data_IF_311558841565
#
_entry.id   IF_311558841565
#
_cell.length_a   1.000
_cell.length_b   1.000
_cell.length_c   1.000
_cell.angle_alpha   90.00
_cell.angle_beta   90.00
_cell.angle_gamma   90.00
#
_symmetry.space_group_name_H-M   'P 1'
#
loop_
_entity.id
_entity.type
_entity.pdbx_description
1 polymer ?
#
# COMPACT_ATOMS: atom_id res chain seq x y z
N UNK A 1 -29.30 -24.24 -41.08
CA UNK A 1 -30.00 -24.47 -39.97
C UNK A 1 -29.37 -23.10 -39.40
N UNK A 2 -29.79 -22.05 -39.14
CA UNK A 2 -29.04 -20.82 -38.35
C UNK A 2 -29.22 -20.82 -36.82
N UNK A 3 -28.00 -21.05 -36.04
CA UNK A 3 -28.45 -21.10 -34.58
C UNK A 3 -27.66 -20.05 -34.04
N UNK A 4 -28.65 -19.04 -33.97
CA UNK A 4 -28.50 -17.97 -33.36
C UNK A 4 -28.23 -18.18 -31.63
N UNK A 5 -26.71 -17.79 -31.39
CA UNK A 5 -26.58 -17.98 -29.99
C UNK A 5 -28.05 -17.64 -28.64
N UNK A 6 -28.63 -18.53 -27.96
CA UNK A 6 -29.62 -18.38 -27.32
C UNK A 6 -28.97 -18.79 -26.20
N UNK A 7 -29.27 -17.40 -25.46
CA UNK A 7 -29.05 -18.33 -23.74
C UNK A 7 -29.82 -18.73 -23.09
N UNK A 8 -29.56 -19.51 -22.77
CA UNK A 8 -30.91 -20.46 -22.17
C UNK A 8 -30.83 -19.89 -20.61
N UNK A 9 -31.78 -19.54 -19.74
CA UNK A 9 -31.96 -18.76 -19.17
C UNK A 9 -32.48 -20.29 -18.23
N UNK A 10 -32.30 -20.50 -17.08
CA UNK A 10 -32.94 -21.39 -15.90
C UNK A 10 -33.27 -20.78 -14.65
N UNK A 11 -35.17 -20.76 -14.22
CA UNK A 11 -35.51 -20.37 -13.41
C UNK A 11 -35.78 -21.43 -12.75
N UNK A 12 -35.81 -20.88 -11.25
CA UNK A 12 -36.04 -22.16 -10.41
C UNK A 12 -37.06 -21.28 -9.67
N UNK A 13 -38.29 -22.11 -9.69
CA UNK A 13 -38.69 -22.26 -8.85
C UNK A 13 -39.66 -23.53 -7.97
N UNK A 14 -39.74 -23.10 -6.54
CA UNK A 14 -39.98 -24.13 -5.48
C UNK A 14 -39.06 -25.35 -5.86
N UNK A 15 -37.64 -25.16 -6.07
CA UNK A 15 -36.84 -26.11 -6.16
C UNK A 15 -37.20 -27.48 -7.44
N UNK A 16 -37.69 -26.45 -8.30
CA UNK A 16 -38.01 -27.71 -9.61
C UNK A 16 -37.17 -26.64 -10.89
N UNK A 17 -36.44 -27.02 -11.70
CA UNK A 17 -35.87 -26.62 -12.65
C UNK A 17 -36.64 -26.35 -13.74
N UNK A 18 -36.61 -25.40 -14.75
CA UNK A 18 -37.44 -25.38 -16.21
C UNK A 18 -36.03 -24.98 -17.07
N UNK A 19 -36.52 -25.89 -18.41
CA UNK A 19 -35.84 -25.52 -19.39
C UNK A 19 -36.11 -26.04 -20.62
N UNK A 20 -36.10 -24.77 -21.48
CA UNK A 20 -37.22 -24.96 -23.05
C UNK A 20 -38.43 -25.19 -22.70
N UNK A 21 -38.98 -24.87 -21.69
CA UNK A 21 -40.49 -25.21 -21.25
C UNK A 21 -40.64 -26.53 -20.48
N UNK A 22 -39.42 -27.35 -20.10
CA UNK A 22 -39.85 -28.77 -19.26
C UNK A 22 -39.19 -28.93 -18.07
N UNK A 23 -39.58 -29.21 -16.92
CA UNK A 23 -39.61 -29.11 -15.85
C UNK A 23 -38.85 -30.37 -14.88
N UNK A 24 -37.79 -30.65 -14.62
CA UNK A 24 -36.96 -30.97 -13.63
C UNK A 24 -36.65 -30.91 -12.17
N UNK A 25 -36.17 -32.37 -11.64
CA UNK A 25 -35.93 -32.33 -10.58
C UNK A 25 -35.08 -32.25 -9.71
N UNK A 26 -33.85 -32.17 -10.32
CA UNK A 26 -32.49 -31.74 -9.77
C UNK A 26 -31.54 -30.76 -11.02
N UNK A 27 -30.59 -30.67 -10.95
CA UNK A 27 -29.66 -29.59 -11.82
C UNK A 27 -29.06 -30.67 -12.68
N UNK A 28 -28.64 -31.91 -12.45
CA UNK A 28 -27.90 -33.23 -13.27
C UNK A 28 -28.81 -33.48 -14.35
N UNK A 29 -30.08 -33.49 -13.99
CA UNK A 29 -30.93 -33.94 -15.41
C UNK A 29 -31.94 -32.76 -16.32
N UNK A 30 -30.94 -31.72 -15.77
CA UNK A 30 -31.08 -30.88 -17.06
C UNK A 30 -29.94 -30.89 -17.51
N UNK A 31 -28.72 -31.00 -17.16
CA UNK A 31 -27.59 -30.78 -18.04
C UNK A 31 -26.91 -31.87 -18.41
N UNK A 32 -27.82 -33.62 -18.33
CA UNK A 32 -27.69 -34.31 -19.07
C UNK A 32 -28.89 -34.53 -20.08
N UNK A 33 -30.09 -34.09 -20.06
CA UNK A 33 -30.93 -33.34 -21.53
C UNK A 33 -30.27 -32.58 -22.37
N UNK A 34 -29.65 -31.20 -21.90
CA UNK A 34 -29.13 -30.37 -22.77
C UNK A 34 -27.40 -31.10 -23.41
N UNK A 35 -26.84 -31.86 -22.81
CA UNK A 35 -25.96 -32.68 -23.51
C UNK A 35 -26.44 -33.40 -24.65
N UNK A 36 -27.68 -33.81 -24.27
CA UNK A 36 -28.36 -34.76 -25.59
C UNK A 36 -29.16 -34.21 -26.99
N UNK A 37 -29.30 -32.83 -26.51
CA UNK A 37 -29.91 -32.08 -27.52
C UNK A 37 -29.54 -30.96 -27.86
N UNK A 38 -27.89 -30.07 -27.46
CA UNK A 38 -27.09 -29.89 -28.09
C UNK A 38 -25.54 -30.32 -28.21
N UNK A 39 -24.85 -29.99 -29.14
CA UNK A 39 -24.00 -30.99 -29.40
C UNK A 39 -22.60 -30.02 -29.28
N UNK A 40 -22.20 -29.12 -28.10
CA UNK A 40 -21.36 -28.95 -27.63
C UNK A 40 -21.38 -28.41 -26.22
N UNK A 41 -20.08 -28.79 -25.85
CA UNK A 41 -19.12 -28.27 -24.26
C UNK A 41 -19.06 -27.02 -23.77
N UNK A 42 -20.00 -26.30 -23.37
CA UNK A 42 -19.90 -25.24 -22.31
C UNK A 42 -21.00 -24.61 -21.82
N UNK A 43 -21.78 -24.99 -20.65
CA UNK A 43 -22.64 -24.18 -19.92
C UNK A 43 -22.08 -23.58 -18.80
N UNK A 44 -22.28 -22.14 -18.62
CA UNK A 44 -22.12 -21.37 -17.62
C UNK A 44 -23.11 -21.07 -16.82
N UNK A 45 -23.22 -21.49 -15.41
CA UNK A 45 -24.26 -21.22 -14.44
C UNK A 45 -23.78 -20.06 -13.46
N UNK A 46 -25.03 -19.20 -13.36
CA UNK A 46 -24.94 -18.09 -12.66
C UNK A 46 -25.31 -18.31 -11.53
N UNK A 47 -24.94 -17.91 -10.45
CA UNK A 47 -25.25 -18.26 -8.96
C UNK A 47 -26.20 -16.56 -8.87
N UNK A 48 -27.34 -17.06 -7.71
CA UNK A 48 -28.84 -15.96 -7.00
C UNK A 48 -28.63 -15.13 -6.41
N UNK A 49 -29.27 -14.01 -6.43
CA UNK A 49 -29.15 -12.67 -5.65
C UNK A 49 -29.88 -12.40 -4.19
N UNK A 50 -29.20 -12.68 -3.47
CA UNK A 50 -30.05 -12.41 -2.21
C UNK A 50 -30.44 -11.07 -1.69
N UNK A 51 -31.86 -11.19 -0.90
CA UNK A 51 -32.50 -9.88 -0.48
C UNK A 51 -31.96 -9.57 1.28
N UNK A 52 -31.95 -8.43 1.50
CA UNK A 52 -30.84 -7.90 2.42
C UNK A 52 -32.04 -6.63 3.34
N UNK A 53 -31.65 -7.05 4.78
CA UNK A 53 -32.32 -5.75 5.59
C UNK A 53 -31.66 -5.33 6.33
N UNK A 54 -32.14 -3.64 6.45
CA UNK A 54 -31.31 -2.63 6.53
C UNK A 54 -31.92 -1.59 7.65
N UNK A 55 -31.04 -1.66 8.40
CA UNK A 55 -31.03 -1.16 9.97
C UNK A 55 -30.35 0.23 9.88
N UNK A 56 -30.78 1.27 10.91
CA UNK A 56 -29.51 2.62 11.09
C UNK A 56 -29.65 2.69 12.69
N UNK A 57 -28.61 2.15 13.06
CA UNK A 57 -27.44 2.11 14.19
C UNK A 57 -27.24 3.29 14.15
N UNK A 58 -26.58 4.10 15.62
CA UNK A 58 -25.62 5.42 16.01
C UNK A 58 -24.34 5.30 15.15
N UNK A 59 -23.92 4.03 15.16
CA UNK A 59 -22.79 3.67 14.00
C UNK A 59 -23.10 3.75 12.44
N UNK A 60 -24.17 3.72 11.89
CA UNK A 60 -24.35 3.79 10.63
C UNK A 60 -25.69 2.46 10.37
N UNK A 61 -25.00 2.52 9.07
CA UNK A 61 -26.54 1.40 8.27
C UNK A 61 -25.69 0.25 8.92
N UNK A 62 -26.52 -0.82 9.86
CA UNK A 62 -26.59 -2.51 9.54
C UNK A 62 -27.11 -3.25 8.58
N UNK A 63 -26.28 -4.04 7.93
CA UNK A 63 -27.14 -5.22 7.18
C UNK A 63 -27.57 -6.76 7.55
N UNK A 64 -28.56 -7.32 7.50
CA UNK A 64 -29.30 -8.09 8.08
C UNK A 64 -29.87 -9.32 7.25
N UNK A 65 -29.07 -10.59 6.95
CA UNK A 65 -29.95 -11.35 5.97
C UNK A 65 -30.73 -12.08 6.34
N UNK A 66 -31.38 -12.20 7.86
CA UNK A 66 -32.52 -12.73 7.83
C UNK A 66 -33.52 -11.44 8.73
N UNK A 67 -34.66 -11.16 8.93
CA UNK A 67 -35.52 -10.76 9.82
C UNK A 67 -34.91 -11.09 11.45
N UNK A 68 -34.53 -12.69 11.39
CA UNK A 68 -34.47 -12.69 12.51
C UNK A 68 -33.20 -12.20 13.31
N UNK A 69 -32.41 -12.02 12.43
CA UNK A 69 -31.21 -11.43 12.79
C UNK A 69 -31.58 -9.66 13.29
N UNK A 70 -32.16 -8.56 12.36
CA UNK A 70 -32.83 -7.81 12.76
C UNK A 70 -33.30 -7.41 14.07
N UNK A 71 -34.10 -8.45 14.18
CA UNK A 71 -35.26 -8.37 15.13
C UNK A 71 -34.18 -8.48 16.27
N UNK A 72 -33.21 -9.64 16.90
CA UNK A 72 -32.42 -9.07 18.11
C UNK A 72 -31.41 -7.63 18.03
N UNK A 73 -30.88 -7.50 16.80
CA UNK A 73 -30.06 -5.78 16.83
C UNK A 73 -30.91 -5.28 17.55
N UNK A 74 -32.20 -4.88 17.05
CA UNK A 74 -32.89 -3.96 17.24
C UNK A 74 -33.55 -3.84 18.56
N UNK A 75 -34.33 -5.51 19.12
CA UNK A 75 -34.41 -5.66 20.88
C UNK A 75 -33.40 -4.74 22.08
N UNK A 76 -31.80 -5.39 21.20
CA UNK A 76 -30.61 -4.78 22.14
C UNK A 76 -31.03 -3.40 22.15
N UNK A 77 -31.02 -2.60 20.94
CA UNK A 77 -30.80 -1.22 20.74
C UNK A 77 -32.12 -0.28 21.72
N UNK A 78 -33.08 -1.00 21.25
CA UNK A 78 -34.28 -0.61 21.83
C UNK A 78 -35.05 -0.54 22.94
N UNK A 79 -34.24 -1.37 24.09
CA UNK A 79 -34.57 -2.24 25.41
C UNK A 79 -36.44 -3.17 25.08
N UNK A 80 -36.00 -3.83 23.95
CA UNK A 80 -37.25 -4.82 23.82
C UNK A 80 -38.88 -4.20 23.53
N UNK A 81 -38.73 -3.32 22.90
CA UNK A 81 -40.42 -2.99 22.19
C UNK A 81 -40.21 -2.43 20.77
N UNK A 82 -41.47 -2.96 19.84
CA UNK A 82 -41.10 -2.69 18.42
C UNK A 82 -42.52 -2.89 17.82
N UNK A 83 -42.81 -2.70 17.05
CA UNK A 83 -44.33 -2.37 16.82
C UNK A 83 -44.20 -3.23 14.74
N UNK A 84 -45.01 -4.40 14.87
CA UNK A 84 -45.08 -4.90 13.45
C UNK A 84 -46.28 -4.18 12.71
N UNK A 85 -46.33 -3.92 11.19
CA UNK A 85 -47.99 -3.59 10.78
C UNK A 85 -47.74 -4.76 9.69
N UNK A 86 -48.92 -5.54 9.68
CA UNK A 86 -49.53 -6.48 8.57
C UNK A 86 -50.56 -6.65 8.27
N UNK A 87 -50.71 -5.49 7.07
CA UNK A 87 -51.52 -4.97 6.40
C UNK A 87 -52.41 -4.02 7.49
N UNK A 88 -53.47 -3.86 7.36
CA UNK A 88 -54.55 -3.24 8.27
C UNK A 88 -54.40 -3.14 9.99
N UNK A 89 -53.66 -4.28 10.27
CA UNK A 89 -53.53 -4.46 11.45
C UNK A 89 -52.25 -4.06 12.43
N UNK A 90 -52.36 -3.29 13.82
CA UNK A 90 -51.17 -3.02 14.42
C UNK A 90 -51.07 -4.19 15.42
N UNK A 91 -50.13 -4.82 15.70
CA UNK A 91 -49.43 -4.99 17.24
C UNK A 91 -48.94 -4.62 17.90
N UNK A 92 -48.70 -4.15 19.02
CA UNK A 92 -47.80 -3.88 20.20
C UNK A 92 -46.71 -4.73 21.06
N UNK A 93 -45.59 -4.44 21.21
CA UNK A 93 -45.27 -5.18 22.50
C UNK A 93 -44.49 -4.20 23.32
N UNK A 94 -44.92 -3.72 24.03
CA UNK A 94 -44.07 -3.31 25.51
C UNK A 94 -43.80 -3.50 26.66
N UNK A 95 -42.23 -3.39 26.70
CA UNK A 95 -41.86 -3.02 27.83
C UNK A 95 -41.20 -1.97 27.93
N UNK A 96 -41.70 -0.31 28.98
CA UNK A 96 -42.04 0.74 28.92
C UNK A 96 -41.04 1.86 28.29
N UNK A 97 -42.01 2.58 27.46
CA UNK A 97 -41.22 3.74 26.82
C UNK A 97 -41.46 4.46 25.68
N UNK A 98 -42.09 5.41 25.32
CA UNK A 98 -42.70 6.00 23.52
C UNK A 98 -41.30 6.35 23.04
N UNK A 99 -41.67 5.94 21.72
CA UNK A 99 -40.99 6.86 20.66
C UNK A 99 -41.27 6.44 19.43
N UNK A 100 -41.49 7.14 18.26
CA UNK A 100 -42.01 6.91 16.47
C UNK A 100 -40.77 6.68 16.01
N UNK A 101 -40.55 5.62 14.86
CA UNK A 101 -40.15 6.20 13.87
C UNK A 101 -40.71 4.85 12.19
N UNK A 102 -40.93 5.57 11.39
CA UNK A 102 -41.91 4.82 10.39
C UNK A 102 -40.80 4.25 9.46
N UNK A 103 -41.07 2.75 9.51
CA UNK A 103 -40.26 1.78 7.80
C UNK A 103 -41.21 1.58 7.45
N UNK A 104 -41.22 1.90 5.80
CA UNK A 104 -41.84 1.68 4.61
C UNK A 104 -40.51 0.55 3.70
N UNK A 105 -40.70 -0.38 3.24
CA UNK A 105 -40.44 -0.75 2.24
C UNK A 105 -40.69 -0.44 0.56
N UNK A 106 -39.70 0.27 -0.04
CA UNK A 106 -39.39 0.88 -1.26
C UNK A 106 -39.03 0.35 -2.39
N UNK A 107 -39.93 0.36 -3.53
CA UNK A 107 -38.84 -0.33 -4.96
C UNK A 107 -37.79 0.78 -4.82
N UNK A 108 -37.13 -0.03 -5.71
CA UNK A 108 -35.52 0.54 -6.35
C UNK A 108 -35.17 1.80 -7.08
N UNK A 109 -36.36 1.97 -7.96
CA UNK A 109 -36.83 3.06 -8.73
C UNK A 109 -37.41 4.48 -7.74
N UNK A 110 -38.32 4.03 -6.74
CA UNK A 110 -38.48 5.19 -5.65
C UNK A 110 -37.88 5.64 -5.01
N UNK A 111 -36.41 4.29 -4.51
CA UNK A 111 -35.17 4.76 -3.83
C UNK A 111 -34.70 5.86 -4.52
N UNK A 112 -34.17 5.79 -5.70
CA UNK A 112 -33.74 6.35 -6.62
C UNK A 112 -34.15 7.97 -6.89
N UNK A 113 -35.56 8.14 -7.06
CA UNK A 113 -36.43 9.17 -6.94
C UNK A 113 -36.28 10.27 -5.77
N UNK A 114 -36.48 9.65 -4.90
CA UNK A 114 -36.02 10.40 -2.99
C UNK A 114 -34.64 11.02 -2.99
N UNK A 115 -33.38 10.44 -3.56
CA UNK A 115 -32.45 10.74 -3.50
C UNK A 115 -31.94 11.91 -4.59
N UNK A 116 -32.46 12.41 -5.73
CA UNK A 116 -32.04 12.90 -6.53
C UNK A 116 -31.94 14.63 -5.79
N UNK A 117 -32.89 15.12 -5.26
CA UNK A 117 -32.92 16.33 -4.90
C UNK A 117 -32.28 16.57 -3.56
N UNK A 118 -31.25 15.60 -2.87
CA UNK A 118 -30.95 15.08 -2.00
C UNK A 118 -29.17 15.15 -2.18
N UNK A 119 -28.68 14.99 -2.92
CA UNK A 119 -27.65 14.81 -3.87
C UNK A 119 -26.81 16.14 -4.15
N UNK A 120 -27.81 16.91 -4.64
CA UNK A 120 -28.21 18.37 -5.35
C UNK A 120 -27.82 18.80 -4.10
N UNK A 121 -28.71 18.90 -3.10
CA UNK A 121 -28.26 19.82 -1.91
C UNK A 121 -26.71 19.40 -1.47
N UNK A 122 -25.94 18.51 -1.25
CA UNK A 122 -24.74 17.76 -1.25
C UNK A 122 -23.58 18.54 -2.05
N UNK A 123 -24.14 18.43 -3.34
CA UNK A 123 -23.30 19.36 -4.29
C UNK A 123 -22.98 20.40 -4.31
N UNK A 124 -24.20 21.33 -4.12
CA UNK A 124 -24.36 22.52 -3.47
C UNK A 124 -23.47 22.92 -2.45
N UNK A 125 -23.53 22.27 -1.31
CA UNK A 125 -22.79 22.44 0.16
C UNK A 125 -21.32 22.44 -0.40
N UNK A 126 -20.80 21.26 -0.97
CA UNK A 126 -19.65 21.14 -1.78
C UNK A 126 -18.75 22.31 -2.49
N UNK A 127 -19.62 22.75 -3.32
CA UNK A 127 -19.55 23.78 -4.34
C UNK A 127 -19.46 25.07 -3.25
N UNK A 128 -19.89 25.45 -2.12
CA UNK A 128 -19.99 26.58 -1.64
C UNK A 128 -18.86 26.44 -0.88
N UNK A 129 -17.93 25.01 -0.03
CA UNK A 129 -16.81 25.00 0.53
C UNK A 129 -16.04 25.42 0.00
N UNK A 130 -15.79 24.85 -1.52
CA UNK A 130 -14.62 24.98 -2.60
C UNK A 130 -14.39 26.61 -2.71
N UNK A 131 -15.82 27.40 -2.26
CA UNK A 131 -15.26 28.68 -3.33
C UNK A 131 -14.94 29.62 -2.13
N UNK A 132 -14.60 29.50 -0.85
CA UNK A 132 -14.14 30.50 0.13
C UNK A 132 -12.85 30.22 0.97
N UNK A 133 -12.31 29.37 0.68
CA UNK A 133 -10.68 29.33 1.39
C UNK A 133 -9.72 28.96 -0.02
N UNK A 134 -9.43 30.11 -0.92
CA UNK A 134 -7.75 30.47 -1.14
C UNK A 134 -6.54 30.70 -0.36
N UNK A 135 -6.41 29.26 0.57
CA UNK A 135 -5.32 29.02 1.53
C UNK A 135 -5.36 28.65 2.69
N UNK A 136 -6.63 27.78 3.13
CA UNK A 136 -5.98 26.44 4.40
C UNK A 136 -6.92 25.81 4.62
N UNK A 137 -6.40 24.33 4.32
CA UNK A 137 -6.93 23.05 4.51
C UNK A 137 -5.51 22.08 4.26
N UNK A 138 -4.78 21.73 5.38
CA UNK A 138 -3.85 20.39 5.75
C UNK A 138 -4.66 19.17 4.38
N UNK A 139 -3.63 18.84 3.83
CA UNK A 139 -3.79 17.39 3.16
C UNK A 139 -4.20 15.97 3.43
N UNK A 140 -4.00 15.60 5.25
CA UNK A 140 -3.99 14.44 5.67
C UNK A 140 -5.38 14.10 6.00
N UNK A 141 -6.42 14.91 5.72
CA UNK A 141 -7.83 14.08 6.01
C UNK A 141 -8.13 13.31 4.97
N UNK A 142 -8.06 13.53 3.82
CA UNK A 142 -9.27 13.16 2.87
C UNK A 142 -8.87 11.90 2.00
N UNK A 143 -7.33 10.91 1.89
CA UNK A 143 -6.92 9.81 1.32
C UNK A 143 -7.62 9.01 1.88
N UNK A 144 -8.12 8.70 3.23
CA UNK A 144 -9.20 7.42 3.20
C UNK A 144 -9.90 7.41 2.84
N UNK A 145 -11.52 8.59 2.27
CA UNK A 145 -12.51 8.47 1.64
C UNK A 145 -12.27 8.48 0.47
N UNK A 146 -11.35 8.34 -0.73
CA UNK A 146 -11.43 8.56 -1.98
C UNK A 146 -11.75 6.87 -2.54
N UNK A 147 -10.87 5.77 -2.07
CA UNK A 147 -10.79 4.62 -2.85
C UNK A 147 -11.95 3.87 -2.81
N UNK A 148 -12.79 3.93 -1.92
CA UNK A 148 -14.33 3.02 -2.14
C UNK A 148 -15.13 3.88 -2.97
N UNK A 149 -15.59 4.98 -2.63
CA UNK A 149 -16.38 5.95 -3.80
C UNK A 149 -15.89 6.27 -4.75
N UNK A 150 -14.93 6.49 -5.29
CA UNK A 150 -14.82 6.55 -6.41
C UNK A 150 -14.71 4.67 -7.87
N UNK A 151 -14.78 3.77 -6.86
CA UNK A 151 -14.72 2.78 -7.46
C UNK A 151 -16.16 2.26 -7.73
N UNK A 152 -17.57 2.99 -7.25
CA UNK A 152 -18.58 2.35 -7.47
C UNK A 152 -19.58 3.72 -8.26
N UNK A 153 -18.81 4.83 -8.19
CA UNK A 153 -19.07 6.14 -9.71
C UNK A 153 -18.70 5.66 -10.46
N UNK A 154 -17.78 4.92 -11.22
CA UNK A 154 -17.23 4.62 -12.27
C UNK A 154 -17.75 3.48 -12.93
N UNK A 155 -18.58 2.94 -12.38
CA UNK A 155 -19.60 1.66 -12.85
C UNK A 155 -20.76 2.08 -13.16
N UNK A 156 -21.49 3.04 -12.64
CA UNK A 156 -22.98 3.52 -13.10
C UNK A 156 -23.06 4.39 -13.54
N UNK A 157 -21.80 5.78 -13.88
CA UNK A 157 -22.36 7.03 -14.99
C UNK A 157 -20.71 6.94 -15.46
N UNK A 158 -20.69 6.70 -16.67
CA UNK A 158 -19.42 6.81 -17.57
C UNK A 158 -18.77 8.12 -17.82
N UNK A 159 -20.36 8.55 -18.28
CA UNK A 159 -19.80 10.27 -18.58
C UNK A 159 -19.31 11.25 -17.47
N UNK A 160 -19.75 10.96 -16.21
CA UNK A 160 -19.25 11.69 -14.67
C UNK A 160 -17.90 10.96 -14.70
N UNK A 161 -17.80 9.92 -14.51
CA UNK A 161 -16.42 8.91 -15.11
C UNK A 161 -15.50 9.99 -15.55
N UNK A 162 -16.01 10.47 -17.07
CA UNK A 162 -14.53 11.56 -17.92
C UNK A 162 -14.50 12.72 -17.09
N UNK A 163 -15.94 13.35 -16.32
CA UNK A 163 -15.74 14.46 -15.38
C UNK A 163 -14.51 14.98 -14.51
N UNK A 164 -14.97 13.69 -13.73
CA UNK A 164 -14.07 13.82 -12.18
C UNK A 164 -12.75 12.96 -12.31
N UNK A 165 -12.23 12.24 -13.95
CA UNK A 165 -10.80 11.56 -14.12
C UNK A 165 -10.60 13.05 -14.60
N UNK A 166 -10.93 13.45 -15.10
CA UNK A 166 -10.43 15.16 -15.59
C UNK A 166 -10.17 16.30 -14.41
N UNK A 167 -10.76 16.51 -13.62
CA UNK A 167 -10.32 17.10 -12.24
C UNK A 167 -9.27 16.68 -11.18
N UNK A 168 -9.14 15.50 -11.59
CA UNK A 168 -7.69 15.04 -10.52
C UNK A 168 -6.65 14.56 -11.37
N UNK A 169 -5.67 15.77 -12.43
CA UNK A 169 -4.71 16.26 -12.30
C UNK A 169 -4.02 16.43 -11.41
N UNK A 170 -3.62 15.66 -9.96
CA UNK A 170 -2.78 15.59 -8.82
C UNK A 170 -1.70 16.07 -9.51
N UNK A 171 -1.24 16.90 -10.08
CA UNK A 171 0.22 17.64 -10.52
C UNK A 171 0.95 17.48 -9.37
N UNK A 172 2.03 17.17 -9.27
CA UNK A 172 2.92 17.26 -8.23
C UNK A 172 3.37 18.72 -8.31
N UNK A 173 2.66 19.12 -6.92
CA UNK A 173 3.50 21.03 -7.59
C UNK A 173 4.41 20.52 -5.55
N UNK A 174 5.46 21.53 -6.58
CA UNK A 174 6.81 21.91 -5.44
C UNK A 174 5.74 22.37 -4.03
N UNK A 175 6.46 21.87 -3.36
CA UNK A 175 6.01 22.35 -1.57
C UNK A 175 6.63 24.06 -1.58
N UNK A 176 7.92 23.92 -2.00
CA UNK A 176 8.62 25.61 -1.77
C UNK A 176 9.33 25.38 -3.44
N UNK A 177 10.92 26.60 -3.38
CA UNK A 177 11.35 26.62 -3.65
C UNK A 177 12.70 25.18 -3.43
N UNK A 178 13.25 25.18 -4.79
CA UNK A 178 14.86 24.86 -4.60
C UNK A 178 15.53 25.36 -3.28
N UNK A 179 16.23 24.82 -1.97
CA UNK A 179 17.27 25.00 -1.37
C UNK A 179 18.59 24.28 -1.11
N UNK A 180 19.52 24.73 -0.84
CA UNK A 180 20.82 23.60 -0.99
C UNK A 180 20.85 23.17 0.89
N UNK A 181 21.50 21.66 0.35
CA UNK A 181 21.10 21.07 1.84
C UNK A 181 22.56 20.87 2.26
N UNK A 182 23.65 20.93 1.90
CA UNK A 182 24.84 21.40 2.30
C UNK A 182 25.30 22.22 3.11
N UNK A 183 26.07 22.46 3.89
CA UNK A 183 26.95 23.54 4.25
C UNK A 183 28.22 24.16 4.03
N UNK A 184 28.97 22.86 4.00
CA UNK A 184 30.46 22.58 3.20
C UNK A 184 30.21 22.17 1.92
N UNK A 185 30.82 23.10 1.22
CA UNK A 185 30.90 23.49 -0.49
C UNK A 185 32.21 23.25 -0.89
N UNK A 186 32.89 23.06 -0.05
CA UNK A 186 34.13 22.64 -1.04
C UNK A 186 34.13 21.36 -1.52
N UNK A 187 34.72 21.52 -2.60
CA UNK A 187 34.90 19.72 -3.44
C UNK A 187 33.83 19.00 -4.02
N UNK A 188 33.77 18.17 -4.36
CA UNK A 188 32.79 17.43 -4.97
C UNK A 188 31.57 17.03 -3.71
N UNK A 189 30.31 17.21 -4.46
CA UNK A 189 28.85 17.05 -3.21
C UNK A 189 28.42 15.87 -4.20
N UNK A 190 27.91 14.81 -3.81
CA UNK A 190 27.76 13.99 -5.09
C UNK A 190 26.60 12.88 -4.41
N UNK A 191 26.13 12.30 -5.13
CA UNK A 191 24.66 10.82 -4.85
C UNK A 191 24.20 11.12 -3.94
N UNK A 192 23.27 11.80 -3.88
CA UNK A 192 22.39 12.36 -2.78
C UNK A 192 21.51 10.91 -2.63
N UNK A 193 21.21 11.08 -1.15
CA UNK A 193 19.96 9.69 -1.03
C UNK A 193 19.17 10.53 0.02
N UNK A 194 17.57 10.45 -0.05
CA UNK A 194 16.68 11.19 0.40
C UNK A 194 15.74 9.92 1.61
N UNK A 195 15.34 9.70 2.60
CA UNK A 195 13.90 9.36 3.17
C UNK A 195 13.18 9.95 3.97
N UNK A 196 11.82 10.00 3.72
CA UNK A 196 11.09 10.68 4.27
C UNK A 196 11.20 9.65 6.44
N UNK A 197 10.64 10.48 7.47
CA UNK A 197 11.03 9.97 8.27
C UNK A 197 9.11 10.43 9.23
N UNK A 198 9.48 8.99 10.18
CA UNK A 198 7.89 9.17 10.42
C UNK A 198 7.28 10.63 11.22
N UNK A 199 8.07 11.36 11.65
CA UNK A 199 7.51 12.52 12.08
C UNK A 199 7.11 13.62 10.98
N UNK A 200 7.35 13.12 9.98
CA UNK A 200 6.82 13.98 8.39
C UNK A 200 8.04 14.50 8.05
N UNK A 201 8.83 14.42 8.96
CA UNK A 201 10.49 14.82 8.32
C UNK A 201 10.94 13.89 7.33
N UNK A 202 12.40 14.29 6.59
CA UNK A 202 13.29 14.19 6.14
C UNK A 202 14.34 14.33 6.18
N UNK A 203 15.29 12.90 5.89
CA UNK A 203 16.74 12.95 5.86
C UNK A 203 17.14 13.11 4.58
N UNK A 204 18.33 13.76 4.44
CA UNK A 204 19.21 13.96 2.99
C UNK A 204 20.79 13.38 3.53
N UNK A 205 21.40 12.46 2.72
CA UNK A 205 22.85 11.99 2.69
C UNK A 205 23.34 12.15 1.43
N UNK A 206 24.72 12.43 1.65
CA UNK A 206 25.33 12.49 0.47
C UNK A 206 26.73 12.60 0.50
N UNK A 207 27.64 12.08 -0.56
CA UNK A 207 29.17 12.21 -0.43
C UNK A 207 29.59 13.20 -0.41
N UNK A 208 30.97 13.55 0.53
CA UNK A 208 31.47 14.57 0.38
C UNK A 208 33.20 14.57 0.07
N UNK A 209 33.75 15.51 -0.45
CA UNK A 209 34.93 15.28 -0.70
C UNK A 209 35.52 16.31 0.06
N UNK A 210 36.75 15.56 0.75
CA UNK A 210 37.75 16.48 1.43
C UNK A 210 37.07 17.14 3.53
N UNK A 211 35.89 16.63 3.20
CA UNK A 211 34.79 17.41 4.87
C UNK A 211 35.72 16.21 5.51
N UNK A 212 36.21 15.08 5.77
CA UNK A 212 36.27 14.69 6.96
C UNK A 212 38.05 14.71 7.63
N UNK A 213 38.72 15.66 5.98
CA UNK A 213 40.32 15.86 6.28
C UNK A 213 40.93 14.77 5.46
N UNK A 214 40.41 13.88 4.47
CA UNK A 214 40.59 12.52 3.69
C UNK A 214 39.89 12.95 2.00
N UNK A 215 39.25 11.92 1.98
CA UNK A 215 39.02 11.71 0.36
C UNK A 215 37.32 11.92 0.80
N UNK A 216 36.26 10.63 0.16
CA UNK A 216 35.19 11.10 0.36
C UNK A 216 34.76 10.45 1.80
N UNK A 217 33.59 11.37 2.49
CA UNK A 217 32.97 10.39 3.69
C UNK A 217 31.85 10.83 2.95
N UNK A 218 30.48 9.80 3.75
CA UNK A 218 29.25 10.35 4.47
C UNK A 218 28.37 11.19 4.86
N UNK A 219 27.85 12.00 4.64
CA UNK A 219 27.24 13.10 5.42
C UNK A 219 25.87 13.10 5.11
N UNK A 220 25.24 14.03 6.34
CA UNK A 220 24.24 13.81 6.13
C UNK A 220 23.21 15.49 6.60
N UNK A 221 22.00 15.41 6.87
CA UNK A 221 20.96 16.38 7.17
C UNK A 221 19.87 16.05 7.65
N UNK A 222 19.23 16.49 8.30
CA UNK A 222 17.76 16.40 9.29
C UNK A 222 16.90 17.16 8.64
N UNK A 223 15.75 17.49 8.59
CA UNK A 223 15.20 18.33 8.11
C UNK A 223 13.47 18.12 9.05
N UNK A 224 12.90 18.90 9.51
CA UNK A 224 11.31 19.10 9.91
C UNK A 224 10.71 18.85 8.78
N UNK A 225 9.18 18.59 9.05
CA UNK A 225 8.08 18.42 8.20
C UNK A 225 8.21 19.79 7.41
N UNK A 226 8.34 21.13 7.84
CA UNK A 226 8.70 22.36 7.15
C UNK A 226 9.62 22.66 6.39
N UNK A 227 11.03 21.63 5.96
CA UNK A 227 11.59 21.76 5.50
C UNK A 227 13.06 23.16 6.33
N UNK A 228 12.57 22.85 7.36
CA UNK A 228 13.57 23.63 8.53
C UNK A 228 14.61 22.57 8.92
N UNK A 229 15.70 22.86 8.50
CA UNK A 229 17.05 22.07 9.34
C UNK A 229 17.12 21.71 10.71
N UNK A 230 16.67 20.27 11.00
CA UNK A 230 16.84 19.75 12.39
C UNK A 230 18.01 19.40 12.76
N UNK A 231 18.82 20.42 13.54
CA UNK A 231 20.32 19.99 13.86
C UNK A 231 21.15 20.70 12.92
N UNK A 232 22.12 20.14 12.86
CA UNK A 232 23.46 21.05 11.96
C UNK A 232 24.13 19.14 11.13
N UNK A 233 24.61 19.31 10.16
CA UNK A 233 25.06 18.78 9.16
C UNK A 233 26.44 17.70 9.92
N UNK A 234 25.69 16.31 9.70
CA UNK A 234 26.56 15.59 10.64
C UNK A 234 27.55 14.48 9.81
N UNK A 235 28.68 13.82 9.59
CA UNK A 235 29.07 12.84 9.60
C UNK A 235 28.68 11.71 9.69
N UNK A 236 28.22 10.71 8.81
CA UNK A 236 27.71 9.18 9.28
C UNK A 236 28.52 8.67 8.99
N UNK A 237 29.76 7.86 8.73
CA UNK A 237 30.83 7.03 8.73
C UNK A 237 31.68 7.46 10.22
N UNK A 238 32.71 6.86 10.71
CA UNK A 238 33.16 7.03 11.42
C UNK A 238 34.96 6.69 11.17
N UNK A 239 34.93 5.68 10.36
CA UNK A 239 36.08 5.45 9.27
C UNK A 239 36.34 6.44 8.39
N UNK A 240 37.03 7.09 8.52
CA UNK A 240 37.66 8.06 7.25
C UNK A 240 38.76 8.07 6.71
N UNK A 241 39.53 6.77 6.60
CA UNK A 241 40.44 7.05 6.03
C UNK A 241 40.30 6.11 4.40
N UNK A 242 40.88 7.35 3.56
CA UNK A 242 40.17 6.78 1.63
C UNK A 242 38.85 7.24 1.86
N UNK A 243 38.09 6.26 0.92
CA UNK A 243 36.93 6.61 0.37
C UNK A 243 35.91 5.76 0.83
N UNK A 244 34.70 6.27 0.93
CA UNK A 244 32.95 6.31 1.45
C UNK A 244 31.88 6.29 0.47
N UNK A 245 30.90 5.28 -0.16
CA UNK A 245 30.55 5.94 -1.45
C UNK A 245 29.35 5.45 -1.24
N UNK A 246 28.35 5.65 -1.81
CA UNK A 246 27.03 5.81 -2.24
C UNK A 246 25.94 5.32 -1.12
N UNK A 247 25.39 6.27 -0.28
CA UNK A 247 24.91 6.30 0.76
C UNK A 247 23.61 5.88 0.61
N UNK A 248 22.84 4.90 0.79
CA UNK A 248 21.30 5.04 0.72
C UNK A 248 21.01 4.75 2.50
N UNK A 249 19.75 5.08 2.35
CA UNK A 249 19.23 5.59 3.39
C UNK A 249 17.52 5.02 3.67
N UNK A 250 17.15 4.55 4.78
CA UNK A 250 15.88 4.21 5.12
C UNK A 250 15.21 4.39 6.18
N UNK A 251 13.76 5.06 6.77
CA UNK A 251 13.24 4.90 7.77
C UNK A 251 13.10 3.60 8.76
N UNK A 252 13.16 3.55 10.10
CA UNK A 252 12.44 2.98 10.77
C UNK A 252 11.56 2.88 11.29
N UNK A 253 10.33 2.12 11.33
CA UNK A 253 9.17 1.81 11.47
C UNK A 253 8.48 2.05 12.66
N UNK A 254 9.87 1.20 13.73
CA UNK A 254 9.41 1.44 15.40
C UNK A 254 9.77 1.87 16.24
N UNK A 255 10.71 2.82 15.89
CA UNK A 255 11.43 3.88 16.76
C UNK A 255 11.54 5.29 16.11
N UNK A 256 10.74 5.39 14.76
CA UNK A 256 11.07 6.67 14.38
C UNK A 256 12.56 7.02 13.59
N UNK A 257 13.56 6.16 14.09
CA UNK A 257 15.06 6.51 13.43
C UNK A 257 15.09 6.30 12.18
N UNK A 258 16.35 6.21 11.33
CA UNK A 258 16.56 5.75 10.16
C UNK A 258 17.50 5.06 10.13
N UNK A 259 17.81 4.31 8.93
CA UNK A 259 19.20 3.51 8.89
C UNK A 259 19.75 4.31 7.76
N UNK A 260 21.70 4.41 7.66
CA UNK A 260 22.20 4.68 6.48
C UNK A 260 23.27 3.36 6.04
N UNK A 261 23.26 3.27 4.72
CA UNK A 261 24.14 2.23 4.23
C UNK A 261 25.31 2.79 3.04
N UNK A 262 26.37 2.49 3.81
CA UNK A 262 27.22 2.70 2.58
C UNK A 262 28.76 1.49 1.89
N UNK A 263 29.00 2.29 1.00
CA UNK A 263 30.63 1.05 1.04
C UNK A 263 31.90 2.01 1.64
N UNK A 264 32.66 1.51 2.13
CA UNK A 264 34.31 1.64 2.20
C UNK A 264 35.25 1.19 2.02
N UNK A 265 36.31 1.84 1.72
CA UNK A 265 37.54 1.31 1.50
C UNK A 265 38.55 0.78 2.44
N UNK A 266 38.95 0.21 2.05
CA UNK A 266 40.10 -0.67 3.44
C UNK A 266 39.46 -1.32 4.50
N UNK A 267 38.37 -0.87 5.11
CA UNK A 267 37.91 -0.78 6.65
C UNK A 267 38.07 -2.55 7.00
N UNK A 268 37.41 -3.48 6.34
CA UNK A 268 37.69 -4.93 7.16
C UNK A 268 38.82 -5.43 6.72
N UNK A 269 39.95 -4.59 6.09
CA UNK A 269 41.05 -5.16 5.66
C UNK A 269 41.20 -5.67 4.29
N UNK A 270 40.20 -5.76 3.32
CA UNK A 270 40.07 -5.57 1.76
C UNK A 270 39.76 -4.41 1.21
N UNK A 271 39.09 -4.69 -0.24
CA UNK A 271 39.12 -3.31 -1.17
C UNK A 271 37.74 -3.26 -0.59
N UNK A 272 36.26 -2.92 -0.71
CA UNK A 272 35.11 -2.34 -0.11
C UNK A 272 34.22 -3.46 0.68
N UNK A 273 34.05 -3.22 1.61
CA UNK A 273 32.77 -3.65 2.56
C UNK A 273 31.85 -3.14 2.85
N UNK A 274 30.56 -3.66 3.05
CA UNK A 274 29.18 -2.76 2.84
C UNK A 274 29.30 -2.45 5.14
N UNK A 275 29.22 -0.91 4.98
CA UNK A 275 28.31 -0.87 6.38
C UNK A 275 27.37 0.02 6.66
N UNK A 276 26.77 0.53 7.69
CA UNK A 276 25.32 0.71 8.15
C UNK A 276 25.62 1.54 9.57
N UNK A 277 25.02 2.54 9.75
CA UNK A 277 24.56 3.26 10.78
C UNK A 277 23.15 3.18 11.16
N UNK A 278 22.48 3.09 12.31
CA UNK A 278 21.50 3.17 12.69
C UNK A 278 21.59 5.30 13.84
N UNK A 279 20.37 5.41 13.08
CA UNK A 279 20.12 6.72 13.63
C UNK A 279 18.72 6.79 15.00
N UNK A 280 18.78 7.45 16.38
CA UNK A 280 17.20 7.44 17.08
C UNK A 280 16.80 8.35 15.99
N UNK A 281 15.07 8.73 16.47
CA UNK A 281 14.51 9.94 16.06
C UNK A 281 14.82 11.25 16.11
N UNK A 282 15.72 11.44 17.22
CA UNK A 282 16.53 13.13 17.16
C UNK A 282 17.06 13.00 15.73
N UNK A 283 17.34 14.46 16.27
CA UNK A 283 18.71 15.20 15.12
C UNK A 283 19.77 14.36 15.28
N UNK A 284 19.78 13.77 14.34
CA UNK A 284 21.03 13.30 13.69
C UNK A 284 21.92 12.27 14.61
N UNK A 285 21.61 11.80 15.99
CA UNK A 285 22.08 11.17 16.80
C UNK A 285 22.15 9.82 16.44
N UNK A 286 23.29 9.11 16.69
CA UNK A 286 23.81 7.85 16.62
C UNK A 286 23.18 6.97 17.49
N UNK A 287 22.40 5.99 17.12
CA UNK A 287 21.86 4.80 17.60
C UNK A 287 22.74 3.76 17.82
N UNK A 288 23.86 3.42 18.86
CA UNK A 288 24.98 2.04 18.66
C UNK A 288 25.99 2.82 17.80
N UNK A 289 26.76 1.94 17.25
CA UNK A 289 28.49 2.37 16.72
C UNK A 289 27.47 2.16 15.18
N UNK A 290 28.62 2.43 14.07
CA UNK A 290 28.58 2.05 12.94
C UNK A 290 29.06 0.43 12.81
N UNK A 291 28.38 -0.40 12.02
CA UNK A 291 28.22 -1.87 12.11
C UNK A 291 28.78 -2.23 10.47
N UNK A 292 29.71 -3.30 10.09
CA UNK A 292 29.70 -4.20 9.19
C UNK A 292 28.67 -5.07 8.83
N UNK A 293 27.46 -4.77 7.78
CA UNK A 293 26.85 -5.53 6.90
C UNK A 293 27.41 -7.09 6.09
N UNK A 294 28.28 -6.86 5.45
CA UNK A 294 28.52 -8.06 4.69
C UNK A 294 29.65 -8.84 5.61
N UNK A 295 29.59 -10.27 5.34
CA UNK A 295 30.11 -11.42 6.33
C UNK A 295 30.96 -11.92 5.18
N UNK A 296 31.06 -11.73 3.73
CA UNK A 296 32.15 -12.43 2.97
C UNK A 296 32.86 -10.79 2.77
N UNK A 297 34.33 -11.21 2.82
CA UNK A 297 34.97 -10.01 2.48
C UNK A 297 36.21 -9.68 1.47
N UNK A 298 36.13 -10.95 0.48
CA UNK A 298 36.94 -10.81 -0.36
C UNK A 298 36.76 -10.25 -1.28
N UNK A 299 37.96 -9.72 -1.80
CA UNK A 299 37.02 -8.60 -3.15
C UNK A 299 36.51 -7.47 -2.58
N UNK A 300 35.66 -6.56 -3.46
CA UNK A 300 34.59 -5.54 -3.03
C UNK A 300 33.03 -6.18 -2.42
N UNK A 301 32.36 -5.85 -2.40
CA UNK A 301 31.52 -5.57 -2.04
C UNK A 301 31.01 -4.23 -1.84
N UNK A 302 29.41 -3.73 -2.85
CA UNK A 302 29.25 -1.86 -3.12
C UNK A 302 28.06 -2.16 -3.38
N UNK A 303 27.74 -0.64 -3.56
CA UNK A 303 26.31 0.02 -4.34
C UNK A 303 25.05 -1.02 -3.17
N UNK A 304 25.20 -0.51 -1.93
CA UNK A 304 24.23 -1.23 -1.06
C UNK A 304 23.27 -0.37 -1.35
N UNK A 305 22.19 -1.04 -1.48
CA UNK A 305 20.68 -0.36 -1.01
C UNK A 305 19.61 -0.86 -0.15
N UNK A 306 18.87 -0.16 0.83
CA UNK A 306 18.24 -0.22 2.08
C UNK A 306 17.04 0.30 1.87
N UNK A 307 15.94 -0.99 2.35
CA UNK A 307 14.64 -1.22 2.25
C UNK A 307 14.13 -1.34 4.37
N UNK A 308 12.98 -0.45 4.96
CA UNK A 308 12.41 -0.53 5.80
C UNK A 308 11.26 -1.95 5.65
N UNK A 309 11.13 -2.71 6.75
CA UNK A 309 10.35 -3.48 6.56
C UNK A 309 9.07 -3.68 7.69
N UNK A 310 7.79 -3.92 7.67
CA UNK A 310 6.22 -3.99 8.20
C UNK A 310 6.53 -4.49 9.79
N UNK A 311 7.84 -5.12 9.96
CA UNK A 311 8.01 -5.70 11.20
C UNK A 311 9.38 -4.70 12.05
N UNK A 312 9.31 -3.46 11.43
CA UNK A 312 10.24 -2.70 12.20
C UNK A 312 11.38 -3.12 11.94
N UNK A 313 11.85 -4.29 10.97
CA UNK A 313 13.54 -4.35 10.45
C UNK A 313 14.01 -3.68 9.25
N UNK A 314 14.85 -3.66 8.59
CA UNK A 314 15.01 -3.36 7.39
C UNK A 314 16.11 -4.90 6.34
N UNK A 315 15.92 -4.93 5.35
CA UNK A 315 16.81 -5.33 4.76
C UNK A 315 17.95 -4.78 3.87
N UNK A 316 19.13 -5.00 3.71
CA UNK A 316 20.28 -4.17 2.81
C UNK A 316 20.51 -5.53 1.85
N UNK A 317 21.22 -4.37 0.44
CA UNK A 317 21.28 -5.33 -0.35
C UNK A 317 22.37 -5.05 -1.19
N UNK A 318 23.17 -5.77 -1.23
CA UNK A 318 24.50 -5.03 -2.41
C UNK A 318 25.07 -6.17 -3.74
N UNK A 319 26.00 -5.59 -4.70
CA UNK A 319 26.51 -6.25 -4.95
C UNK A 319 28.09 -6.83 -4.70
N UNK A 320 28.31 -8.26 -4.72
CA UNK A 320 29.16 -8.50 -3.84
C UNK A 320 30.43 -9.73 -5.47
N UNK A 321 31.56 -9.11 -5.17
CA UNK A 321 32.76 -9.44 -6.10
C UNK A 321 33.16 -10.97 -5.66
N UNK A 322 34.82 -11.36 -6.34
CA UNK A 322 35.22 -12.17 -5.62
C UNK A 322 34.67 -13.70 -5.84
N UNK A 323 34.50 -13.80 -6.71
CA UNK A 323 33.79 -15.09 -6.73
C UNK A 323 32.06 -15.85 -5.44
N UNK A 324 31.81 -14.87 -5.27
CA UNK A 324 31.37 -15.56 -3.69
C UNK A 324 30.20 -16.24 -3.97
N UNK A 325 29.33 -16.09 -5.44
CA UNK A 325 28.69 -17.25 -6.38
C UNK A 325 29.07 -18.17 -6.97
N UNK A 326 30.03 -18.24 -7.09
CA UNK A 326 31.49 -18.78 -8.17
C UNK A 326 31.48 -18.41 -9.51
N UNK A 327 31.22 -17.09 -9.71
CA UNK A 327 31.62 -16.42 -10.88
C UNK A 327 32.14 -14.85 -10.18
N UNK A 328 31.64 -13.69 -11.33
CA UNK A 328 32.29 -12.78 -11.41
C UNK A 328 31.45 -11.68 -10.18
N UNK A 329 30.55 -11.29 -10.00
CA UNK A 329 29.67 -10.05 -9.32
C UNK A 329 28.15 -11.05 -8.89
N UNK A 330 28.03 -11.39 -7.96
CA UNK A 330 26.43 -11.88 -7.70
C UNK A 330 25.37 -10.84 -6.76
N UNK A 331 24.22 -10.67 -6.36
CA UNK A 331 23.94 -9.86 -5.47
C UNK A 331 23.45 -10.34 -4.09
N UNK A 332 23.69 -9.65 -3.01
CA UNK A 332 23.48 -10.52 -1.59
C UNK A 332 22.35 -9.79 -1.22
N UNK A 333 22.01 -10.35 0.39
CA UNK A 333 21.68 -9.22 1.08
C UNK A 333 21.44 -9.83 2.36
N UNK A 334 21.29 -9.05 3.23
CA UNK A 334 21.24 -8.86 5.20
C UNK A 334 20.39 -8.56 5.24
N UNK A 335 19.18 -9.50 6.35
CA UNK A 335 18.09 -8.88 7.11
C UNK A 335 18.38 -8.31 8.76
N UNK A 336 18.20 -7.56 9.07
CA UNK A 336 17.89 -6.86 10.40
C UNK A 336 16.45 -7.45 10.99
N UNK A 337 16.70 -7.70 12.33
CA UNK A 337 15.85 -7.36 12.94
C UNK A 337 15.65 -5.63 13.49
N UNK A 338 14.30 -5.07 13.84
CA UNK A 338 14.06 -4.39 14.38
C UNK A 338 14.78 -3.80 15.52
N UNK A 339 15.40 -4.82 16.34
CA UNK A 339 16.46 -4.31 17.22
C UNK A 339 18.21 -3.59 16.58
N UNK A 340 18.14 -3.87 15.11
CA UNK A 340 19.41 -3.60 14.41
C UNK A 340 20.24 -5.34 14.58
N UNK A 341 19.62 -6.12 15.34
CA UNK A 341 20.40 -7.41 15.38
C UNK A 341 20.53 -8.53 13.94
N UNK A 342 21.59 -8.86 13.15
CA UNK A 342 21.05 -9.67 12.00
C UNK A 342 20.32 -10.84 12.32
N UNK A 343 19.59 -10.67 11.45
CA UNK A 343 18.14 -11.91 11.29
C UNK A 343 18.59 -12.76 10.41
N UNK A 344 19.23 -13.93 10.84
CA UNK A 344 19.86 -15.15 9.91
C UNK A 344 20.92 -14.82 9.07
N UNK A 345 21.84 -15.40 8.30
CA UNK A 345 22.55 -15.23 7.02
C UNK A 345 22.27 -14.47 6.55
N UNK A 346 23.37 -13.81 5.96
CA UNK A 346 23.49 -13.40 4.97
C UNK A 346 23.06 -14.48 3.76
N UNK A 347 22.34 -14.05 2.66
CA UNK A 347 21.54 -14.28 1.57
C UNK A 347 21.93 -14.15 -0.03
N UNK A 348 21.84 -15.05 -0.66
CA UNK A 348 22.05 -14.56 -2.61
C UNK A 348 20.73 -14.28 -2.83
N UNK A 349 20.91 -13.41 -3.62
CA UNK A 349 19.10 -13.23 -4.28
C UNK A 349 19.07 -13.26 -5.65
N UNK A 350 20.23 -13.25 -6.24
CA UNK A 350 19.97 -13.85 -7.88
C UNK A 350 20.46 -15.55 -7.87
N UNK A 351 19.88 -15.98 -8.61
CA UNK A 351 19.87 -17.74 -9.18
C UNK A 351 20.90 -17.63 -10.49
N UNK A 352 20.28 -16.91 -11.37
CA UNK A 352 21.41 -16.62 -12.46
C UNK A 352 22.85 -16.11 -11.64
N UNK A 353 24.25 -16.98 -12.13
CA UNK A 353 25.50 -17.06 -11.81
C UNK A 353 26.55 -16.21 -12.68
N UNK A 354 25.74 -16.49 -14.06
CA UNK A 354 26.99 -15.88 -15.52
C UNK A 354 27.55 -14.80 -15.39
N UNK A 355 29.12 -14.44 -14.91
CA UNK A 355 28.93 -13.13 -15.50
C UNK A 355 28.35 -12.28 -14.55
N UNK A 356 28.04 -10.45 -14.65
CA UNK A 356 27.74 -9.20 -13.79
C UNK A 356 26.42 -9.74 -13.24
N UNK A 357 26.09 -9.23 -12.56
CA UNK A 357 24.60 -9.45 -11.28
C UNK A 357 24.60 -8.01 -10.63
N UNK A 358 24.06 -7.29 -10.60
CA UNK A 358 24.89 -5.60 -10.47
C UNK A 358 23.94 -4.74 -10.03
N UNK A 359 24.06 -3.76 -9.68
CA UNK A 359 23.13 -2.17 -9.06
C UNK A 359 21.76 -2.72 -8.79
N UNK A 360 21.69 -3.85 -7.37
CA UNK A 360 21.00 -3.92 -6.79
C UNK A 360 19.80 -3.17 -6.33
N UNK A 361 18.70 -2.42 -6.57
CA UNK A 361 17.60 -1.66 -6.14
C UNK A 361 16.35 -2.53 -4.78
N UNK A 362 16.30 -2.55 -3.64
CA UNK A 362 15.21 -2.91 -3.13
C UNK A 362 13.74 -2.14 -2.27
N UNK A 363 12.85 -2.38 -2.41
CA UNK A 363 11.95 -2.07 -2.37
C UNK A 363 10.79 -2.95 -1.30
N UNK A 364 10.43 -2.14 -0.48
CA UNK A 364 9.61 -2.91 0.13
C UNK A 364 7.98 -3.06 -0.08
N UNK A 365 7.48 -4.40 0.51
CA UNK A 365 5.43 -4.28 0.29
C UNK A 365 4.88 -4.05 1.19
N UNK A 366 3.36 -3.99 1.13
CA UNK A 366 2.50 -3.84 1.85
C UNK A 366 2.08 -5.17 2.54
N UNK A 367 2.76 -6.10 1.82
CA UNK A 367 2.20 -7.69 2.68
C UNK A 367 3.70 -8.10 3.57
N UNK A 368 4.39 -7.17 3.67
CA UNK A 368 5.75 -7.34 4.58
C UNK A 368 6.96 -7.93 4.13
N UNK A 369 6.62 -7.83 2.77
CA UNK A 369 7.89 -8.91 1.90
C UNK A 369 8.96 -7.77 1.20
N UNK A 370 9.36 -7.91 0.71
CA UNK A 370 10.31 -7.12 -0.05
C UNK A 370 10.60 -7.24 -1.85
N UNK A 371 11.21 -6.96 -2.72
CA UNK A 371 11.16 -6.58 -4.00
C UNK A 371 12.78 -6.39 -4.37
N UNK A 372 13.77 -7.46 -4.65
CA UNK A 372 15.29 -6.92 -5.15
C UNK A 372 15.22 -6.74 -6.88
N UNK A 373 15.38 -5.79 -6.96
CA UNK A 373 16.06 -5.69 -9.01
C UNK A 373 17.51 -5.72 -9.29
N UNK A 374 18.05 -6.05 -9.67
CA UNK A 374 19.22 -5.72 -10.33
C UNK A 374 19.19 -6.09 -12.11
N UNK A 375 21.03 -5.60 -12.56
CA UNK A 375 21.13 -5.85 -13.90
C UNK A 375 21.62 -7.50 -13.48
N UNK A 376 21.36 -8.01 -14.73
CA UNK A 376 21.77 -9.15 -15.22
C UNK A 376 22.94 -8.67 -16.70
N UNK A 377 24.13 -9.67 -16.57
CA UNK A 377 24.72 -10.17 -18.16
C UNK A 377 24.45 -11.28 -18.78
N UNK A 378 23.97 -11.34 -20.11
CA UNK A 378 24.17 -12.69 -20.62
C UNK A 378 22.83 -13.19 -20.04
N UNK A 379 21.77 -13.56 -18.89
CA UNK A 379 20.87 -14.21 -18.37
C UNK A 379 19.80 -14.34 -19.46
N UNK A 380 19.75 -13.40 -20.56
CA UNK A 380 18.59 -12.91 -21.69
C UNK A 380 19.18 -13.32 -22.82
N UNK A 381 20.40 -13.67 -23.42
CA UNK A 381 20.56 -13.88 -24.24
C UNK A 381 21.41 -12.76 -25.11
N UNK A 382 22.47 -12.46 -25.39
CA UNK A 382 23.08 -11.70 -26.40
C UNK A 382 24.63 -12.37 -26.89
#
# INVERSE_FOLDING_TARGET
MICTHTTIELETRNGTFVCQGKRFTSQEKVHEYLKSSCPFDVIKVVEEIKSYFLHRSENGFERYETRGSLRKALACETGGAWVEFSGKKVQYFVDKGWILSSIQKVSKEEYLRRLEPQAAKVAGVVLGMLAVAPGAMELGGLLGYSQVATGLALYKYPTLGLALTMMTKVEAQAVGSEFQVNTYTTGGQRYPSVAPLNDGGFVVTWESYGQDGDSYGVYGQRYASSGVKSGVEFRVNTYTTSNQFASSVAPLNNDGGFVVTWYSFGQDGDLYGIYGQRYDNSSGVKSGVEFQINTYTINSQQLPSVASLNDGGFVVTWESGGQQDGDLYGVYGQRYASSGVKSGVEFQVNTYTTSYQNSPSIAPLNDGGFVVTWRSDGQDGD
#
